data_IF_289349015745
#
_entry.id   IF_289349015745
#
_cell.length_a   1.000
_cell.length_b   1.000
_cell.length_c   1.000
_cell.angle_alpha   90.00
_cell.angle_beta   90.00
_cell.angle_gamma   90.00
#
_symmetry.space_group_name_H-M   'P 1'
#
loop_
_entity.id
_entity.type
_entity.pdbx_description
1 polymer ?
#
# COMPACT_ATOMS: atom_id res chain seq x y z
N UNK A 1 13.48 -14.25 9.48
CA UNK A 1 13.39 -13.26 10.63
C UNK A 1 13.21 -14.00 11.84
N UNK A 2 13.62 -13.78 12.82
CA UNK A 2 13.46 -13.65 14.50
C UNK A 2 12.46 -12.30 14.59
N UNK A 3 11.89 -12.39 15.84
CA UNK A 3 11.14 -11.09 16.46
C UNK A 3 12.36 -10.21 16.77
N UNK A 4 11.96 -8.78 15.96
CA UNK A 4 12.50 -7.75 16.65
C UNK A 4 13.77 -7.24 15.62
N UNK A 5 14.60 -8.27 14.82
CA UNK A 5 15.66 -7.82 14.26
C UNK A 5 16.08 -6.95 13.25
N UNK A 6 14.51 -6.45 12.57
CA UNK A 6 14.62 -5.20 11.93
C UNK A 6 14.40 -4.08 13.04
N UNK A 7 14.72 -4.39 14.18
CA UNK A 7 15.07 -3.03 15.40
C UNK A 7 16.32 -2.69 15.48
N UNK A 8 16.87 -4.16 14.97
CA UNK A 8 18.54 -4.24 15.52
C UNK A 8 19.77 -3.05 14.66
N UNK A 9 20.53 -2.47 15.35
CA UNK A 9 21.43 -1.46 14.45
C UNK A 9 21.94 -1.97 13.09
N UNK A 10 22.67 -3.20 13.37
CA UNK A 10 23.23 -3.96 12.19
C UNK A 10 21.94 -3.77 10.94
N UNK A 11 20.84 -3.99 11.32
CA UNK A 11 19.43 -3.97 10.46
C UNK A 11 19.81 -2.60 10.21
N UNK A 12 19.42 -2.00 10.78
CA UNK A 12 19.09 -0.67 9.81
C UNK A 12 20.02 -0.11 9.31
N UNK A 13 21.64 -0.11 9.52
CA UNK A 13 22.36 0.43 8.77
C UNK A 13 22.66 -0.44 7.76
N UNK A 14 22.35 -1.53 7.61
CA UNK A 14 22.68 -2.09 6.14
C UNK A 14 21.52 -2.97 5.66
N UNK A 15 20.20 -2.81 5.83
CA UNK A 15 18.97 -3.03 5.10
C UNK A 15 17.84 -1.96 5.47
N UNK A 16 17.65 -1.72 6.07
CA UNK A 16 16.63 -0.56 6.23
C UNK A 16 16.79 0.86 6.78
N UNK A 17 16.94 2.38 6.61
CA UNK A 17 17.25 3.71 7.78
C UNK A 17 16.17 3.52 8.43
N UNK A 18 14.99 3.37 8.44
CA UNK A 18 14.23 3.36 9.25
C UNK A 18 13.52 2.21 10.34
N UNK A 19 14.28 1.05 9.91
CA UNK A 19 14.25 -0.28 11.03
C UNK A 19 13.21 -0.84 10.45
N UNK A 20 12.09 -0.63 9.28
CA UNK A 20 10.95 -1.21 8.45
C UNK A 20 11.32 -2.44 7.78
N UNK A 21 10.20 -3.22 8.07
CA UNK A 21 10.18 -4.17 6.54
C UNK A 21 8.81 -3.64 5.91
N UNK A 22 8.84 -4.21 4.73
CA UNK A 22 9.90 -5.35 3.82
C UNK A 22 11.42 -4.40 3.81
N UNK A 23 12.06 -5.44 3.20
CA UNK A 23 13.37 -5.43 2.40
C UNK A 23 13.51 -6.42 1.28
N UNK A 24 14.15 -5.85 0.06
CA UNK A 24 14.16 -6.90 -0.73
C UNK A 24 15.55 -6.86 -1.22
N UNK A 25 16.46 -8.17 -1.48
CA UNK A 25 17.66 -8.37 -1.41
C UNK A 25 17.84 -9.24 -3.17
N UNK A 26 17.92 -8.87 -4.01
CA UNK A 26 17.54 -9.42 -5.45
C UNK A 26 18.45 -9.64 -6.19
N UNK A 27 19.53 -10.56 -6.48
CA UNK A 27 20.99 -10.92 -6.75
C UNK A 27 21.71 -9.20 -6.75
N UNK A 28 22.46 -8.77 -5.52
CA UNK A 28 22.34 -7.76 -5.34
C UNK A 28 21.89 -6.68 -5.48
N UNK A 29 20.99 -6.31 -5.89
CA UNK A 29 19.81 -5.21 -5.77
C UNK A 29 18.65 -5.10 -4.75
N UNK A 30 19.48 -4.24 -4.03
CA UNK A 30 18.52 -3.89 -2.34
C UNK A 30 17.55 -3.28 -2.72
N UNK A 31 16.32 -3.31 -2.20
CA UNK A 31 15.38 -2.13 -2.24
C UNK A 31 14.50 -2.42 -0.72
N UNK A 32 14.06 -1.25 -0.24
CA UNK A 32 13.18 -1.08 0.66
C UNK A 32 11.97 -0.23 0.16
N UNK A 33 10.98 -0.46 0.95
CA UNK A 33 9.24 0.34 0.63
C UNK A 33 8.72 -0.69 -0.21
N UNK A 34 7.66 -1.45 0.13
CA UNK A 34 7.11 -2.44 -0.55
C UNK A 34 6.53 -2.07 -1.82
N UNK A 35 6.28 -0.76 -1.92
CA UNK A 35 5.71 -0.28 -3.00
C UNK A 35 6.52 -0.28 -4.03
N UNK A 36 7.42 0.44 -4.04
CA UNK A 36 8.84 0.34 -4.35
C UNK A 36 9.50 -0.97 -5.49
N UNK A 37 9.65 -1.60 -4.06
CA UNK A 37 9.84 -3.22 -4.45
C UNK A 37 8.81 -3.82 -5.23
N UNK A 38 7.93 -4.01 -5.30
CA UNK A 38 6.45 -4.59 -5.84
C UNK A 38 7.02 -3.60 -7.49
N UNK A 39 7.13 -2.75 -7.96
CA UNK A 39 7.38 -1.87 -8.93
C UNK A 39 8.45 -2.44 -9.53
N UNK A 40 9.80 -2.60 -9.22
CA UNK A 40 11.02 -3.08 -9.42
C UNK A 40 10.97 -4.91 -10.04
N UNK A 41 10.40 -5.38 -8.96
CA UNK A 41 9.55 -6.88 -9.15
C UNK A 41 8.51 -6.90 -10.25
N UNK A 42 7.77 -5.99 -10.76
CA UNK A 42 7.16 -6.11 -11.88
C UNK A 42 7.85 -6.23 -13.14
N UNK A 43 8.40 -4.55 -13.28
CA UNK A 43 9.33 -4.33 -14.33
C UNK A 43 10.68 -5.51 -14.80
N UNK A 44 11.18 -6.02 -13.65
CA UNK A 44 12.26 -7.08 -14.03
C UNK A 44 11.70 -8.84 -14.41
N UNK A 45 10.23 -8.65 -13.77
CA UNK A 45 10.26 -9.94 -13.57
C UNK A 45 8.75 -10.36 -14.91
N UNK A 46 8.19 -9.70 -14.67
CA UNK A 46 7.11 -9.06 -15.48
C UNK A 46 7.08 -8.24 -16.73
N UNK A 47 7.62 -7.80 -17.42
CA UNK A 47 8.02 -6.76 -18.50
C UNK A 47 6.79 -6.80 -19.50
N UNK A 48 5.85 -8.21 -19.68
CA UNK A 48 5.03 -8.06 -20.57
C UNK A 48 3.47 -8.04 -19.87
N UNK A 49 3.60 -8.52 -18.44
CA UNK A 49 2.51 -8.18 -17.88
C UNK A 49 1.66 -7.29 -18.01
N UNK A 50 0.50 -7.02 -17.68
CA UNK A 50 -0.84 -5.95 -17.63
C UNK A 50 0.28 -5.28 -16.67
N UNK A 51 0.57 -5.35 -15.52
CA UNK A 51 0.89 -5.50 -14.00
C UNK A 51 2.31 -4.09 -14.47
N UNK A 52 2.78 -4.12 -15.67
CA UNK A 52 4.25 -3.12 -15.58
C UNK A 52 3.80 -2.43 -16.61
N UNK A 53 3.13 -1.07 -15.91
CA UNK A 53 2.88 -0.18 -16.37
C UNK A 53 4.10 1.10 -17.02
N UNK A 54 5.22 0.75 -17.08
CA UNK A 54 6.76 1.64 -17.79
C UNK A 54 6.46 1.38 -19.23
N UNK A 55 5.97 0.20 -19.61
CA UNK A 55 6.06 -0.43 -21.02
C UNK A 55 4.40 -0.21 -21.99
N UNK A 56 5.03 0.77 -23.01
CA UNK A 56 3.52 0.56 -23.91
C UNK A 56 2.67 1.31 -23.18
N UNK A 57 2.35 2.34 -22.26
CA UNK A 57 0.94 3.32 -21.62
C UNK A 57 1.12 4.51 -22.11
N UNK A 58 -0.05 5.81 -22.90
CA UNK A 58 -0.13 6.61 -22.69
C UNK A 58 0.25 7.41 -21.48
N UNK A 59 0.74 8.33 -21.74
CA UNK A 59 0.85 9.50 -20.42
C UNK A 59 0.02 9.18 -19.87
N UNK A 60 -1.16 9.54 -20.27
CA UNK A 60 -2.47 10.25 -19.51
C UNK A 60 -2.96 8.89 -18.17
N UNK A 61 -2.29 7.74 -18.98
CA UNK A 61 -3.14 6.88 -18.19
C UNK A 61 -2.42 6.76 -17.13
N UNK A 62 -1.26 6.79 -17.49
CA UNK A 62 -0.21 6.57 -16.08
C UNK A 62 -0.05 7.32 -15.19
N UNK A 63 -0.56 8.84 -15.76
CA UNK A 63 -1.03 10.27 -14.66
C UNK A 63 -2.19 9.78 -14.22
N UNK A 64 -3.19 9.23 -14.40
CA UNK A 64 -4.43 8.52 -14.06
C UNK A 64 -3.84 7.80 -12.55
N UNK A 65 -3.16 6.77 -12.98
CA UNK A 65 -2.69 5.63 -12.24
C UNK A 65 -2.11 6.25 -11.03
N UNK A 66 -1.16 7.02 -11.05
CA UNK A 66 -0.51 7.45 -10.58
C UNK A 66 -1.28 8.79 -9.07
N UNK A 67 -1.81 9.69 -10.14
CA UNK A 67 -2.92 10.37 -8.83
C UNK A 67 -4.02 8.65 -8.07
N UNK A 68 -4.18 7.85 -8.84
CA UNK A 68 -4.74 7.11 -7.79
C UNK A 68 -3.81 6.64 -6.59
N UNK A 69 -2.76 5.64 -7.53
CA UNK A 69 -1.94 5.28 -6.41
C UNK A 69 -1.42 6.46 -4.96
N UNK A 70 -1.44 7.24 -5.32
CA UNK A 70 -1.37 8.48 -4.57
C UNK A 70 -2.26 9.22 -3.65
N UNK A 71 -3.35 8.54 -3.57
CA UNK A 71 -4.83 8.60 -2.82
C UNK A 71 -4.70 7.52 -1.95
N UNK A 72 -4.32 6.47 -2.76
CA UNK A 72 -4.65 5.01 -1.90
C UNK A 72 -3.12 5.55 -0.47
N UNK A 73 -2.31 6.31 -1.51
CA UNK A 73 -0.69 6.10 -0.16
C UNK A 73 -1.03 7.10 0.68
N UNK A 74 -1.79 8.35 0.00
CA UNK A 74 -2.30 9.34 1.07
C UNK A 74 -3.51 9.39 2.50
N UNK A 75 -4.53 8.65 2.58
CA UNK A 75 -5.42 8.77 2.63
C UNK A 75 -6.17 7.44 2.80
N UNK A 76 -5.94 6.32 2.17
CA UNK A 76 -6.68 5.36 2.40
C UNK A 76 -5.69 4.13 3.37
N UNK A 77 -4.21 4.33 3.31
CA UNK A 77 -3.41 3.29 3.65
C UNK A 77 -3.07 3.74 5.15
N UNK A 78 -2.85 5.28 5.18
CA UNK A 78 -2.76 5.78 6.65
C UNK A 78 -4.02 5.17 7.78
N UNK A 79 -5.42 5.34 6.86
CA UNK A 79 -6.36 5.67 8.00
C UNK A 79 -6.77 3.81 8.40
N UNK A 80 -6.70 3.20 7.42
CA UNK A 80 -6.84 1.67 7.55
C UNK A 80 -5.85 1.16 8.59
N UNK A 81 -4.29 1.29 8.31
CA UNK A 81 -3.20 1.34 9.08
C UNK A 81 -3.71 1.38 10.55
N UNK A 82 -4.25 2.61 10.64
CA UNK A 82 -4.46 3.42 12.36
C UNK A 82 -5.55 2.39 12.38
N UNK A 83 -6.50 2.31 12.13
CA UNK A 83 -7.88 1.27 12.63
C UNK A 83 -7.37 0.12 12.66
N UNK A 84 -6.77 -0.70 12.20
CA UNK A 84 -5.85 -2.06 12.24
C UNK A 84 -5.60 -1.91 13.77
N UNK A 85 -4.50 -1.28 13.91
CA UNK A 85 -3.52 -1.06 15.17
C UNK A 85 -4.66 -0.82 16.23
N UNK A 86 -5.46 0.23 16.36
CA UNK A 86 -6.62 -0.19 17.21
C UNK A 86 -7.45 -0.50 17.44
N UNK A 87 -8.25 -1.73 16.53
CA UNK A 87 -9.33 -3.06 16.63
C UNK A 87 -8.50 -3.73 16.97
N UNK A 88 -7.02 -3.99 16.27
CA UNK A 88 -6.69 -5.66 15.87
C UNK A 88 -5.53 -5.92 16.77
N UNK A 89 -4.73 -4.71 16.71
CA UNK A 89 -2.75 -4.91 17.01
C UNK A 89 -3.01 -4.70 18.43
N UNK A 90 -3.53 -3.47 18.91
CA UNK A 90 -3.35 -2.93 20.52
C UNK A 90 -4.05 -4.32 21.36
N UNK A 91 -4.95 -4.88 21.09
CA UNK A 91 -5.56 -5.89 22.02
C UNK A 91 -4.53 -7.23 21.76
N UNK A 92 -4.08 -8.00 20.73
CA UNK A 92 -3.24 -8.62 20.31
C UNK A 92 -1.71 -8.14 21.34
N UNK A 93 -1.22 -6.81 21.30
CA UNK A 93 0.42 -6.36 21.77
C UNK A 93 -0.11 -6.22 23.03
N UNK A 94 -1.52 -6.56 24.23
CA UNK A 94 -1.70 -5.90 25.06
C UNK A 94 -1.57 -4.28 25.82
N UNK A 95 -2.02 -4.12 25.03
CA UNK A 95 -1.64 -2.22 24.63
C UNK A 95 -2.87 -1.72 25.67
N UNK A 96 -4.00 -2.67 25.60
CA UNK A 96 -5.15 -1.69 25.91
C UNK A 96 -6.43 -1.93 25.09
N UNK A 97 -7.75 -1.45 25.10
CA UNK A 97 -8.77 -1.42 24.67
C UNK A 97 -8.62 -0.53 23.42
N UNK A 98 -9.35 -0.02 22.40
CA UNK A 98 -9.29 0.40 21.14
C UNK A 98 -9.92 1.76 22.04
N UNK A 99 -9.32 3.02 21.74
CA UNK A 99 -9.87 4.29 21.92
C UNK A 99 -11.10 4.84 20.67
N UNK A 100 -12.08 4.72 21.44
CA UNK A 100 -13.62 4.95 20.48
C UNK A 100 -13.60 5.69 19.89
N UNK A 101 -13.21 7.13 20.11
CA UNK A 101 -13.12 8.82 19.53
C UNK A 101 -12.00 8.25 18.74
N UNK A 102 -10.63 8.10 18.67
CA UNK A 102 -10.05 7.75 17.50
C UNK A 102 -10.57 6.69 16.59
N UNK A 103 -11.11 5.17 17.02
CA UNK A 103 -11.70 4.68 16.09
C UNK A 103 -12.92 5.28 15.24
N UNK A 104 -13.93 6.27 15.78
CA UNK A 104 -15.05 6.91 15.68
C UNK A 104 -14.41 7.68 14.06
N UNK A 105 -13.41 8.83 14.58
CA UNK A 105 -12.81 9.56 13.49
C UNK A 105 -12.14 9.14 12.58
N UNK A 106 -11.16 7.74 12.40
CA UNK A 106 -10.90 6.92 11.97
C UNK A 106 -11.63 6.45 10.70
N UNK A 107 -13.03 5.84 11.39
CA UNK A 107 -13.95 5.02 10.56
C UNK A 107 -15.03 6.12 9.46
N UNK A 108 -14.76 7.54 9.96
CA UNK A 108 -15.31 8.80 9.20
C UNK A 108 -14.06 9.11 7.69
N UNK A 109 -13.40 9.08 8.53
CA UNK A 109 -12.38 9.31 7.55
C UNK A 109 -12.12 8.38 6.26
N UNK A 110 -12.18 7.30 6.86
CA UNK A 110 -12.29 5.84 5.40
C UNK A 110 -13.50 5.84 4.79
N UNK A 111 -14.65 6.05 5.34
CA UNK A 111 -16.10 5.97 4.80
C UNK A 111 -15.91 7.32 3.63
N UNK A 112 -15.10 8.68 4.08
CA UNK A 112 -14.65 9.81 2.70
C UNK A 112 -13.90 9.45 1.50
N UNK A 113 -13.26 8.53 1.87
CA UNK A 113 -12.05 7.52 0.86
C UNK A 113 -12.99 6.67 0.22
N UNK A 114 -13.70 6.12 0.73
CA UNK A 114 -14.61 5.26 0.08
C UNK A 114 -15.53 5.52 -0.83
N UNK A 115 -16.02 6.81 -0.13
CA UNK A 115 -17.25 7.26 -0.61
C UNK A 115 -16.56 7.59 -2.35
N UNK A 116 -15.34 8.64 -2.48
CA UNK A 116 -14.33 8.74 -3.12
C UNK A 116 -14.52 7.65 -4.37
N UNK A 117 -13.90 6.48 -3.44
CA UNK A 117 -13.90 5.61 -4.62
C UNK A 117 -15.17 5.17 -5.59
N UNK A 118 -16.28 5.02 -4.62
CA UNK A 118 -17.32 4.67 -5.31
C UNK A 118 -17.93 5.74 -6.48
N UNK A 119 -17.62 6.99 -6.63
CA UNK A 119 -17.40 7.94 -7.52
C UNK A 119 -16.61 7.72 -8.76
N UNK A 120 -15.50 7.26 -8.45
CA UNK A 120 -14.58 6.56 -9.40
C UNK A 120 -15.65 5.80 -10.03
N UNK A 121 -15.75 4.59 -9.42
CA UNK A 121 -15.80 2.94 -9.68
C UNK A 121 -17.45 3.39 -10.50
N UNK A 122 -18.41 3.92 -9.82
CA UNK A 122 -19.28 4.30 -10.84
C UNK A 122 -19.06 4.36 -12.23
N UNK A 123 -17.74 5.30 -12.59
CA UNK A 123 -18.03 5.38 -14.26
C UNK A 123 -16.65 4.59 -14.76
N UNK A 124 -16.10 4.16 -13.69
CA UNK A 124 -14.87 3.52 -14.28
C UNK A 124 -14.79 1.71 -13.80
N UNK A 125 -14.13 0.69 -14.40
CA UNK A 125 -14.18 -0.35 -14.15
C UNK A 125 -12.96 -0.59 -13.02
N UNK A 126 -12.06 0.13 -12.37
CA UNK A 126 -10.93 0.74 -11.91
C UNK A 126 -10.57 2.27 -11.58
N UNK A 127 -9.89 2.33 -10.06
CA UNK A 127 -9.78 3.64 -9.71
C UNK A 127 -8.67 3.97 -10.64
N UNK A 128 -8.04 3.73 -11.20
CA UNK A 128 -7.52 4.24 -12.44
C UNK A 128 -8.18 4.74 -13.51
N UNK A 129 -9.40 4.15 -13.87
CA UNK A 129 -9.66 4.02 -14.86
C UNK A 129 -10.21 2.58 -15.31
N UNK A 130 -9.70 2.59 -16.69
CA UNK A 130 -9.54 1.21 -17.34
C UNK A 130 -8.80 0.40 -17.02
N UNK A 131 -7.70 0.50 -15.94
CA UNK A 131 -6.67 0.33 -15.89
C UNK A 131 -6.52 -0.04 -14.32
N UNK A 132 -6.00 -1.94 -14.61
CA UNK A 132 -6.60 -2.72 -13.77
C UNK A 132 -6.14 -2.62 -12.18
N UNK A 133 -5.07 -1.75 -12.08
CA UNK A 133 -4.36 -2.20 -10.74
C UNK A 133 -4.02 -1.63 -9.93
N UNK A 134 -4.65 -1.00 -9.00
CA UNK A 134 -3.82 -0.25 -7.98
C UNK A 134 -3.51 -1.32 -7.01
N UNK A 135 -2.14 -1.48 -6.91
CA UNK A 135 -1.64 -2.24 -5.77
C UNK A 135 -1.69 -1.49 -4.47
N UNK A 136 -2.89 -1.69 -3.16
CA UNK A 136 -2.84 -1.34 -2.12
C UNK A 136 -1.76 -2.43 -1.45
N UNK A 137 -0.85 -1.66 -1.36
CA UNK A 137 0.02 -2.30 -0.05
C UNK A 137 -0.69 -2.66 1.15
N UNK A 138 -1.24 -2.59 1.30
CA UNK A 138 -2.47 -3.64 2.40
C UNK A 138 -2.79 -4.94 1.90
N UNK A 139 -3.05 -5.35 1.19
CA UNK A 139 -3.39 -6.85 0.08
C UNK A 139 -4.63 -6.78 -0.01
N UNK A 140 -5.50 -5.83 -0.39
CA UNK A 140 -6.87 -5.64 -0.60
C UNK A 140 -6.71 -5.45 -2.56
N UNK A 141 -6.98 -6.25 -2.89
CA UNK A 141 -7.14 -6.53 -4.04
C UNK A 141 -8.92 -6.10 -4.13
N UNK A 142 -8.69 -4.56 -4.42
CA UNK A 142 -10.45 -4.18 -4.99
C UNK A 142 -10.39 -4.91 -6.26
N UNK A 143 -10.98 -6.45 -6.39
CA UNK A 143 -11.49 -6.65 -7.80
C UNK A 143 -12.84 -6.23 -7.16
N UNK A 144 -13.95 -5.80 -7.87
CA UNK A 144 -14.94 -5.27 -8.24
C UNK A 144 -15.15 -6.04 -9.22
N UNK A 145 -15.84 -7.47 -8.87
CA UNK A 145 -16.34 -8.58 -9.65
C UNK A 145 -17.54 -9.32 -9.27
#
# INVERSE_FOLDING_TARGET
MQKGEHLEPNYVQEFHPFGRIPVLDDNGTRLFESRAICEYLVAKYGPHSALNRRTDQNIADLATYEQAASVEYSYFDPTVKALAYEKIFKGFMGRGDPDRATVERLESDLVKVLEHYEKVLSHSEYLAGNVSYIYISSGILVDCS
#
